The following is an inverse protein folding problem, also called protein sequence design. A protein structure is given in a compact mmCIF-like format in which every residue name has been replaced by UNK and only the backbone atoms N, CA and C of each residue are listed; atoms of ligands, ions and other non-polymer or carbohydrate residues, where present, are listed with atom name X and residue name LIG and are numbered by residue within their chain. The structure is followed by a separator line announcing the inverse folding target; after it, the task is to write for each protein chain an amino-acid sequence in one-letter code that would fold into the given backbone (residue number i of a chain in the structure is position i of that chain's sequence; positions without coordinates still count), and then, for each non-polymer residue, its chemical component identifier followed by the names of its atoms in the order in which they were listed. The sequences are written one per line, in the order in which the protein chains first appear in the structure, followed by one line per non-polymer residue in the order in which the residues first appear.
data_IF_025138720827
#
_entry.id   IF_025138720827
#
_cell.length_a   1.000
_cell.length_b   1.000
_cell.length_c   1.000
_cell.angle_alpha   90.00
_cell.angle_beta   90.00
_cell.angle_gamma   90.00
#
_symmetry.space_group_name_H-M   'P 1'
#
loop_
_entity.id
_entity.type
_entity.pdbx_description
1 polymer ?
#
# COMPACT_ATOMS: atom_id res chain seq x y z
N UNK A 1 -3.21 15.93 -4.50
CA UNK A 1 -3.89 15.07 -3.48
C UNK A 1 -3.48 15.44 -1.96
N UNK A 2 -4.84 15.70 -1.31
CA UNK A 2 -4.77 15.53 0.19
C UNK A 2 -4.11 14.49 0.80
N UNK A 3 -3.02 14.90 1.93
CA UNK A 3 -2.38 14.01 2.71
C UNK A 3 -3.06 12.59 2.64
N UNK A 4 -2.84 10.98 2.41
CA UNK A 4 -3.46 10.32 2.84
C UNK A 4 -3.17 10.21 3.88
N UNK A 5 -4.54 9.28 4.53
CA UNK A 5 -4.48 8.79 6.26
C UNK A 5 -3.83 7.53 6.14
N UNK A 6 -3.92 7.12 4.66
CA UNK A 6 -2.92 5.95 4.80
C UNK A 6 -1.40 5.93 4.33
N UNK A 7 -1.40 5.06 5.17
CA UNK A 7 0.45 5.19 4.41
C UNK A 7 1.04 4.07 3.31
N UNK A 8 2.05 4.42 2.68
CA UNK A 8 2.45 4.03 1.08
C UNK A 8 2.40 2.48 1.85
N UNK A 9 2.82 1.99 2.69
CA UNK A 9 2.62 0.30 3.13
C UNK A 9 1.83 0.38 3.39
N UNK A 10 0.31 0.56 3.74
CA UNK A 10 -0.77 0.37 3.96
C UNK A 10 -1.41 -0.07 2.81
N UNK A 11 -1.52 1.32 1.85
CA UNK A 11 -1.75 1.73 0.75
C UNK A 11 -1.62 0.18 -0.41
N UNK A 12 -0.34 -0.39 -0.21
CA UNK A 12 0.25 -1.31 -1.07
C UNK A 12 -0.27 -2.84 -0.54
N UNK A 13 -0.41 -2.79 1.07
CA UNK A 13 -1.19 -4.05 1.59
C UNK A 13 -2.54 -4.23 1.04
N UNK A 14 -3.19 -3.22 1.02
CA UNK A 14 -4.84 -3.15 0.39
C UNK A 14 -4.40 -3.37 -1.14
N UNK A 15 -4.05 -2.90 -1.64
CA UNK A 15 -3.42 -3.44 -3.35
C UNK A 15 -3.57 -5.10 -3.49
N UNK A 16 -2.51 -5.34 -2.49
CA UNK A 16 -2.15 -7.07 -3.13
C UNK A 16 -3.05 -7.80 -2.55
N UNK A 17 -3.72 -7.69 -1.61
CA UNK A 17 -5.20 -8.58 -1.45
C UNK A 17 -6.17 -8.98 -2.49
N UNK A 18 -5.90 -7.53 -2.99
CA UNK A 18 -6.88 -7.53 -4.26
C UNK A 18 -6.29 -8.74 -5.55
N UNK A 19 -4.99 -8.68 -5.42
CA UNK A 19 -3.83 -9.60 -6.15
C UNK A 19 -4.14 -10.71 -5.98
N UNK A 20 -3.69 -11.14 -4.69
CA UNK A 20 -4.37 -12.66 -3.53
C UNK A 20 -5.66 -13.38 -4.08
N UNK A 21 -6.56 -12.26 -4.94
CA UNK A 21 -7.86 -13.03 -5.03
C UNK A 21 -8.96 -12.80 -4.52
N UNK A 22 -8.61 -11.76 -3.62
CA UNK A 22 -10.09 -11.05 -2.54
C UNK A 22 -10.31 -9.91 -4.08
N UNK A 23 -12.26 -10.22 -3.41
CA UNK A 23 -12.54 -9.15 -4.29
C UNK A 23 -12.25 -7.47 -3.76
N UNK A 24 -12.23 -6.73 -4.73
CA UNK A 24 -12.23 -5.29 -4.65
C UNK A 24 -12.84 -4.59 -3.55
N UNK A 25 -14.67 -5.03 -4.31
CA UNK A 25 -15.77 -4.50 -3.06
C UNK A 25 -15.14 -5.07 -1.92
N UNK A 26 -14.64 -6.23 -1.42
CA UNK A 26 -14.95 -6.87 -0.15
C UNK A 26 -12.98 -6.08 0.63
N UNK A 27 -12.11 -6.04 -0.20
CA UNK A 27 -11.10 -5.22 0.61
C UNK A 27 -11.50 -3.83 0.60
N UNK A 28 -12.19 -2.96 -0.01
CA UNK A 28 -12.93 -1.80 0.19
C UNK A 28 -13.37 -1.53 1.21
N UNK A 29 -14.64 -2.51 1.44
CA UNK A 29 -15.15 -2.86 2.72
C UNK A 29 -14.58 -3.00 3.97
N UNK A 30 -13.59 -3.84 4.03
CA UNK A 30 -12.84 -4.17 5.02
C UNK A 30 -11.90 -2.67 5.42
N UNK A 31 -11.48 -2.28 4.38
CA UNK A 31 -10.83 -1.32 4.84
C UNK A 31 -11.08 0.43 4.76
N UNK A 32 -12.40 0.55 4.72
CA UNK A 32 -12.89 1.55 4.99
C UNK A 32 -13.03 2.76 3.71
N UNK A 33 -12.75 2.77 2.70
CA UNK A 33 -12.63 3.02 1.12
C UNK A 33 -13.32 2.81 -0.11
N UNK A 34 -13.58 4.05 -0.77
CA UNK A 34 -14.50 3.65 -1.76
C UNK A 34 -13.67 2.91 -3.33
N UNK A 35 -14.03 1.90 -3.57
CA UNK A 35 -13.49 1.23 -4.70
C UNK A 35 -12.90 2.68 -5.68
N UNK A 36 -13.28 3.46 -6.16
CA UNK A 36 -12.63 4.72 -6.94
C UNK A 36 -11.36 5.05 -6.21
N UNK A 37 -11.32 5.40 -4.68
CA UNK A 37 -9.83 5.22 -4.02
C UNK A 37 -8.88 4.28 -4.40
N UNK A 38 -9.40 2.54 -4.20
CA UNK A 38 -8.40 1.57 -5.02
C UNK A 38 -7.83 2.04 -5.92
N UNK A 39 -8.90 2.24 -7.11
CA UNK A 39 -8.82 2.01 -8.63
C UNK A 39 -7.27 3.39 -8.78
N UNK A 40 -7.84 4.72 -8.03
CA UNK A 40 -6.93 5.53 -8.21
C UNK A 40 -5.71 5.21 -7.19
N UNK A 41 -5.42 4.38 -6.51
CA UNK A 41 -4.05 3.98 -5.84
C UNK A 41 -3.20 2.81 -6.83
N UNK A 42 -4.02 2.15 -7.43
CA UNK A 42 -3.85 1.14 -8.44
C UNK A 42 -3.12 1.53 -9.42
N UNK A 43 -3.85 2.91 -10.21
CA UNK A 43 -3.46 3.97 -11.51
C UNK A 43 -2.11 3.93 -10.75
N UNK A 44 -2.02 4.90 -9.47
CA UNK A 44 -0.93 5.56 -8.53
C UNK A 44 0.24 4.37 -8.96
N UNK A 45 0.17 3.65 -8.19
CA UNK A 45 1.38 2.03 -7.91
C UNK A 45 1.45 0.97 -8.83
N UNK A 46 0.54 1.19 -9.87
CA UNK A 46 0.18 -0.43 -11.04
C UNK A 46 1.59 -0.28 -11.54
N UNK A 47 2.91 0.45 -11.60
CA UNK A 47 3.95 0.59 -12.31
C UNK A 47 5.37 0.47 -10.64
N UNK A 48 5.19 0.01 -9.20
CA UNK A 48 5.55 -0.17 -8.51
C UNK A 48 5.89 -1.45 -8.15
N UNK A 49 4.78 -2.63 -8.59
CA UNK A 49 4.81 -3.89 -8.42
C UNK A 49 6.54 -4.27 -7.74
N UNK A 50 6.00 -5.94 -7.24
CA UNK A 50 6.59 -6.37 -5.76
C UNK A 50 7.78 -6.48 -5.65
N UNK A 51 8.90 -5.64 -6.87
CA UNK A 51 9.83 -6.01 -6.19
C UNK A 51 10.14 -4.13 -5.77
N UNK A 52 9.56 -3.34 -6.08
CA UNK A 52 9.77 -2.15 -5.34
C UNK A 52 8.84 -2.07 -4.20
N UNK A 53 7.76 -2.60 -3.90
CA UNK A 53 7.24 -2.87 -2.69
C UNK A 53 7.92 -3.50 -1.33
N UNK A 54 9.02 -4.37 -2.54
CA UNK A 54 9.85 -5.40 -1.31
C UNK A 54 10.92 -4.30 -1.00
N UNK A 55 11.33 -3.53 -1.67
CA UNK A 55 12.43 -2.46 -1.62
C UNK A 55 11.89 -1.43 -0.63
N UNK A 56 10.69 -0.96 -1.07
CA UNK A 56 9.96 -0.08 0.11
C UNK A 56 9.79 -0.47 1.54
N UNK A 57 9.40 -1.98 1.70
CA UNK A 57 9.76 -2.77 3.11
C UNK A 57 10.95 -2.89 3.80
N UNK A 58 12.11 -3.20 2.78
CA UNK A 58 13.45 -3.00 3.22
C UNK A 58 13.87 -1.77 3.87
N UNK A 59 14.04 -0.46 2.81
CA UNK A 59 14.47 0.68 3.14
C UNK A 59 13.36 1.01 5.01
N UNK A 60 12.26 0.57 4.83
CA UNK A 60 11.30 1.15 6.28
C UNK A 60 12.25 0.73 6.96
N UNK A 61 12.09 -0.67 6.86
CA UNK A 61 12.38 -1.58 8.27
C UNK A 61 14.64 -1.25 8.45
N UNK A 62 15.33 -0.68 7.53
CA UNK A 62 16.34 -0.05 7.47
C UNK A 62 16.30 0.98 8.04
N UNK A 63 15.48 2.44 7.94
CA UNK A 63 15.15 3.22 8.62
C UNK A 63 14.40 3.31 9.96
N UNK A 64 13.84 2.38 10.30
CA UNK A 64 13.53 1.49 11.58
C UNK A 64 14.70 1.53 12.44
N UNK A 65 15.57 0.97 12.15
CA UNK A 65 16.69 0.45 12.36
C UNK A 65 17.96 1.49 13.08
N UNK A 66 18.20 2.05 11.90
CA UNK A 66 19.27 3.68 11.84
C UNK A 66 17.98 4.23 13.15
N UNK A 67 17.06 4.70 12.70
CA UNK A 67 16.11 5.90 14.14
C UNK A 67 16.45 5.19 15.43
N UNK A 68 17.00 3.98 15.79
CA UNK A 68 16.79 3.30 16.92
C UNK A 68 18.07 3.30 17.50
N UNK A 69 19.12 3.53 16.49
CA UNK A 69 21.00 3.81 16.94
C UNK A 69 21.26 5.34 17.18
N UNK A 70 20.30 6.30 16.82
CA UNK A 70 20.41 8.02 16.89
C UNK A 70 19.25 7.99 18.16
#
# INVERSE_FOLDING_TARGET
MKRSKFSEAQIAFVLKQAEDGTSVGEVCRKTGISEATFYAWRKKYAGLMPSEMRRLRQLEEENAKLKRLV
#
